data_IF_326058842382
#
_entry.id   IF_326058842382
#
_cell.length_a   1.000
_cell.length_b   1.000
_cell.length_c   1.000
_cell.angle_alpha   90.00
_cell.angle_beta   90.00
_cell.angle_gamma   90.00
#
_symmetry.space_group_name_H-M   'P 1'
#
loop_
_entity.id
_entity.type
_entity.pdbx_description
1 polymer ?
#
# COMPACT_ATOMS: atom_id res chain seq x y z
N UNK A 1 21.13 -69.82 -57.42
CA UNK A 1 21.54 -68.00 -57.36
C UNK A 1 20.80 -67.24 -57.51
N UNK A 2 19.60 -66.93 -56.93
CA UNK A 2 18.89 -65.94 -56.93
C UNK A 2 19.21 -64.26 -56.27
N UNK A 3 19.44 -63.53 -57.37
CA UNK A 3 19.64 -61.93 -57.30
C UNK A 3 17.78 -61.47 -57.14
N UNK A 4 17.71 -61.29 -55.55
CA UNK A 4 16.88 -60.36 -55.40
C UNK A 4 17.39 -58.63 -55.36
N UNK A 5 16.31 -58.03 -56.07
CA UNK A 5 16.68 -56.58 -56.20
C UNK A 5 15.38 -55.93 -54.99
N UNK A 6 16.19 -55.12 -54.08
CA UNK A 6 15.29 -54.28 -53.70
C UNK A 6 15.33 -52.85 -54.07
N UNK A 7 13.84 -52.76 -54.61
CA UNK A 7 13.03 -51.42 -54.54
C UNK A 7 13.14 -50.40 -53.64
N UNK A 8 14.04 -49.16 -53.64
CA UNK A 8 13.49 -48.11 -52.82
C UNK A 8 12.91 -47.44 -52.84
N UNK A 9 10.88 -47.48 -52.15
CA UNK A 9 10.26 -46.50 -52.91
C UNK A 9 10.40 -45.21 -51.95
N UNK A 10 10.84 -44.13 -52.59
CA UNK A 10 11.15 -43.15 -51.50
C UNK A 10 9.65 -42.53 -51.55
N UNK A 11 8.63 -42.30 -50.11
CA UNK A 11 7.86 -41.94 -49.95
C UNK A 11 8.13 -40.07 -49.44
N UNK A 12 7.59 -39.51 -50.26
CA UNK A 12 8.13 -38.12 -50.19
C UNK A 12 7.17 -37.42 -49.43
N UNK A 13 7.10 -37.76 -47.74
CA UNK A 13 5.91 -37.02 -47.09
C UNK A 13 6.06 -35.41 -47.46
N UNK A 14 4.95 -35.11 -48.03
CA UNK A 14 4.66 -33.65 -48.14
C UNK A 14 4.06 -33.14 -46.58
N UNK A 15 5.35 -32.31 -45.57
CA UNK A 15 4.71 -31.59 -45.17
C UNK A 15 3.81 -30.31 -45.46
N UNK A 16 2.55 -30.60 -45.05
CA UNK A 16 1.65 -29.66 -45.15
C UNK A 16 2.00 -29.22 -44.44
N UNK A 17 2.54 -27.67 -44.27
CA UNK A 17 2.64 -26.75 -43.28
C UNK A 17 1.63 -25.87 -42.97
N UNK A 18 1.04 -26.76 -41.59
CA UNK A 18 -0.01 -26.11 -40.90
C UNK A 18 -0.20 -24.46 -41.06
N UNK A 19 -1.12 -24.36 -41.05
CA UNK A 19 -1.32 -22.45 -40.78
C UNK A 19 -0.78 -21.81 -40.69
N UNK A 20 -0.02 -20.75 -40.37
CA UNK A 20 0.52 -20.10 -39.01
C UNK A 20 -0.36 -19.44 -38.33
N UNK A 21 -0.62 -20.06 -37.24
CA UNK A 21 -1.62 -19.26 -36.03
C UNK A 21 -1.26 -18.76 -35.72
N UNK A 22 -1.83 -17.30 -35.61
CA UNK A 22 -0.99 -15.95 -34.53
C UNK A 22 -0.80 -16.09 -33.44
N UNK A 23 0.87 -15.91 -33.48
CA UNK A 23 1.24 -16.30 -31.96
C UNK A 23 1.68 -15.07 -31.00
N UNK A 24 1.60 -14.70 -30.09
CA UNK A 24 1.95 -13.81 -29.18
C UNK A 24 2.64 -14.45 -27.67
N UNK A 25 3.92 -14.27 -27.59
CA UNK A 25 4.90 -14.94 -26.28
C UNK A 25 5.71 -13.55 -25.76
N UNK A 26 5.39 -13.70 -24.53
CA UNK A 26 6.24 -12.39 -23.69
C UNK A 26 7.50 -13.24 -23.59
N UNK A 27 8.73 -12.59 -23.96
CA UNK A 27 10.52 -13.59 -23.96
C UNK A 27 10.33 -12.77 -22.62
N UNK A 28 10.21 -11.91 -22.33
CA UNK A 28 11.30 -10.93 -20.89
C UNK A 28 10.06 -10.09 -20.53
N UNK A 29 9.51 -9.65 -19.04
CA UNK A 29 10.74 -11.17 -17.99
C UNK A 29 9.72 -12.53 -18.45
N UNK A 30 10.28 -13.34 -18.02
CA UNK A 30 9.53 -14.37 -17.59
C UNK A 30 8.60 -14.81 -16.64
N UNK A 31 7.69 -15.76 -16.31
CA UNK A 31 6.45 -16.14 -15.77
C UNK A 31 7.85 -16.21 -14.37
N UNK A 32 6.50 -15.69 -13.29
CA UNK A 32 6.83 -15.50 -11.62
C UNK A 32 8.74 -14.58 -11.90
N UNK A 33 9.23 -13.58 -12.67
CA UNK A 33 10.17 -12.81 -11.98
C UNK A 33 9.82 -11.76 -11.40
N UNK A 34 11.14 -11.65 -10.68
CA UNK A 34 10.80 -10.47 -9.20
C UNK A 34 11.51 -8.92 -10.65
N UNK A 35 10.96 -8.10 -10.13
CA UNK A 35 11.09 -6.92 -10.77
C UNK A 35 11.21 -5.50 -9.89
N UNK A 36 12.29 -4.45 -10.30
CA UNK A 36 12.42 -3.46 -9.68
C UNK A 36 12.71 -2.38 -10.65
N UNK A 37 12.50 -1.29 -10.19
CA UNK A 37 12.93 -0.25 -11.47
C UNK A 37 12.48 -0.30 -13.04
N UNK A 38 13.90 -0.18 -13.96
CA UNK A 38 13.27 0.30 -15.15
C UNK A 38 13.65 -1.05 -16.16
N UNK A 39 12.98 -1.95 -16.31
CA UNK A 39 12.95 -3.37 -17.23
C UNK A 39 12.62 -3.01 -18.54
N UNK A 40 13.13 -4.13 -19.65
CA UNK A 40 12.80 -4.25 -20.57
C UNK A 40 11.57 -5.51 -20.67
N UNK A 41 10.69 -4.81 -21.55
CA UNK A 41 9.43 -6.13 -21.68
C UNK A 41 9.69 -6.05 -23.05
N UNK A 42 10.34 -7.81 -23.48
CA UNK A 42 10.62 -7.93 -25.22
C UNK A 42 9.02 -9.28 -24.68
N UNK A 43 8.45 -8.49 -26.51
CA UNK A 43 7.30 -9.99 -26.55
C UNK A 43 7.89 -9.91 -28.38
N UNK A 44 7.55 -11.29 -28.46
CA UNK A 44 7.42 -12.14 -29.98
C UNK A 44 6.09 -12.25 -30.27
N UNK A 45 5.62 -11.27 -31.70
CA UNK A 45 4.48 -11.85 -32.18
C UNK A 45 4.38 -11.70 -33.39
N UNK A 46 3.76 -12.39 -33.78
CA UNK A 46 3.96 -13.45 -35.23
C UNK A 46 2.00 -13.04 -35.72
N UNK A 47 1.95 -12.38 -36.63
CA UNK A 47 0.90 -12.13 -37.56
C UNK A 47 -0.17 -13.49 -37.71
N UNK A 48 -1.30 -13.90 -38.50
CA UNK A 48 -1.65 -14.86 -39.20
C UNK A 48 -1.33 -14.64 -40.74
N UNK A 49 -0.95 -15.88 -41.82
CA UNK A 49 -0.75 -15.83 -43.03
C UNK A 49 -1.28 -14.78 -43.11
N UNK A 50 -0.75 -13.39 -44.30
CA UNK A 50 -1.39 -12.60 -45.05
C UNK A 50 -1.87 -11.20 -44.19
N UNK A 51 -1.61 -11.58 -43.24
CA UNK A 51 -1.85 -10.29 -42.10
C UNK A 51 -1.28 -9.03 -41.72
N UNK A 52 -0.91 -7.99 -40.93
CA UNK A 52 0.02 -7.58 -40.34
C UNK A 52 -0.22 -6.69 -39.41
N UNK A 53 0.62 -6.69 -38.39
CA UNK A 53 0.13 -6.16 -36.85
C UNK A 53 -0.07 -4.60 -37.18
N UNK A 54 -0.35 -4.02 -36.53
CA UNK A 54 -1.01 -2.34 -36.15
C UNK A 54 -0.20 -2.12 -35.32
N UNK A 55 -0.41 -2.82 -34.09
CA UNK A 55 0.70 -2.35 -32.41
C UNK A 55 0.88 -3.83 -31.95
N UNK A 56 1.65 -3.66 -31.33
CA UNK A 56 1.71 -4.55 -29.96
C UNK A 56 2.12 -4.08 -28.43
N UNK A 57 0.74 -4.02 -27.63
CA UNK A 57 1.22 -2.95 -26.56
C UNK A 57 1.49 -4.13 -25.30
N UNK A 58 1.86 -3.71 -24.37
CA UNK A 58 1.91 -4.54 -22.85
C UNK A 58 0.99 -3.49 -21.80
N UNK A 59 -0.06 -4.01 -21.72
CA UNK A 59 -1.17 -3.25 -20.12
C UNK A 59 -0.68 -4.32 -18.97
N UNK A 60 -0.65 -3.34 -18.39
CA UNK A 60 -0.62 -3.64 -16.72
C UNK A 60 -1.60 -3.56 -16.12
N UNK A 61 -2.29 -4.67 -14.65
CA UNK A 61 -3.02 -4.73 -13.98
C UNK A 61 -3.79 -2.96 -13.27
N UNK A 62 -2.81 -2.15 -12.92
CA UNK A 62 -3.22 -0.51 -12.93
C UNK A 62 -3.86 -0.03 -13.87
N UNK A 63 -3.70 -0.80 -15.68
CA UNK A 63 -4.66 -0.20 -16.39
C UNK A 63 -3.65 0.77 -17.62
N UNK A 64 -2.19 0.51 -17.24
CA UNK A 64 -1.56 1.49 -17.74
C UNK A 64 -1.05 0.67 -19.22
N UNK A 65 -1.12 1.09 -20.43
CA UNK A 65 -0.65 0.44 -21.63
C UNK A 65 0.35 1.60 -22.13
N UNK A 66 1.57 0.58 -22.82
CA UNK A 66 2.72 0.82 -23.37
C UNK A 66 2.97 0.17 -24.32
N UNK A 67 3.16 1.12 -25.45
CA UNK A 67 3.34 0.69 -26.94
C UNK A 67 4.69 -0.06 -26.98
N UNK A 68 4.79 -1.66 -27.29
CA UNK A 68 6.23 -1.89 -27.72
C UNK A 68 6.59 -1.51 -28.99
N UNK A 69 7.76 -1.13 -29.17
CA UNK A 69 8.29 -1.03 -30.45
C UNK A 69 8.95 -2.23 -31.50
N UNK A 70 8.83 -2.44 -32.61
CA UNK A 70 9.55 -3.56 -32.93
C UNK A 70 10.87 -3.27 -33.05
N UNK A 71 11.73 -4.26 -33.17
CA UNK A 71 12.96 -4.60 -33.06
C UNK A 71 13.78 -5.33 -34.07
N UNK A 72 14.05 -6.84 -34.04
CA UNK A 72 14.49 -7.44 -34.98
C UNK A 72 13.59 -8.75 -35.14
N UNK A 73 13.25 -9.08 -36.64
CA UNK A 73 12.48 -9.76 -37.20
C UNK A 73 10.57 -9.47 -36.41
N UNK A 74 10.19 -10.59 -35.37
CA UNK A 74 9.26 -10.86 -35.11
C UNK A 74 8.92 -10.52 -33.26
N UNK A 75 10.37 -9.82 -33.23
CA UNK A 75 10.21 -8.88 -31.43
C UNK A 75 9.78 -7.59 -31.42
N UNK A 76 9.32 -7.39 -30.38
CA UNK A 76 9.49 -5.70 -29.92
C UNK A 76 9.23 -5.60 -28.44
N UNK A 77 9.90 -4.81 -28.29
CA UNK A 77 10.24 -3.90 -27.09
C UNK A 77 9.48 -2.99 -26.25
N UNK A 78 9.89 -2.87 -25.02
CA UNK A 78 9.36 -1.59 -24.37
C UNK A 78 10.30 -1.13 -23.25
N UNK A 79 10.28 -0.31 -22.51
CA UNK A 79 10.81 -0.36 -21.17
C UNK A 79 9.40 0.21 -20.32
N UNK A 80 9.49 -0.77 -19.12
CA UNK A 80 8.69 -0.61 -17.92
C UNK A 80 8.77 -0.15 -16.86
N UNK A 81 8.40 1.14 -16.20
CA UNK A 81 9.14 1.45 -15.32
C UNK A 81 7.99 0.98 -13.85
N UNK A 82 8.57 0.19 -13.45
CA UNK A 82 7.99 -0.58 -12.21
C UNK A 82 8.07 0.34 -11.16
N UNK A 83 8.43 1.73 -10.51
CA UNK A 83 7.96 2.49 -9.83
C UNK A 83 6.82 3.21 -10.05
N UNK A 84 5.93 2.96 -10.76
CA UNK A 84 4.24 3.09 -11.56
C UNK A 84 3.55 2.44 -10.84
N UNK A 85 3.86 0.57 -10.78
CA UNK A 85 3.29 -0.36 -10.40
C UNK A 85 3.16 -0.15 -8.97
N UNK A 86 2.07 -1.27 -8.24
CA UNK A 86 2.35 -1.85 -7.13
C UNK A 86 3.32 -2.82 -6.61
N UNK A 87 3.83 -2.75 -5.67
CA UNK A 87 4.46 -3.90 -5.27
C UNK A 87 3.68 -5.27 -5.18
N UNK A 88 4.20 -6.49 -5.18
CA UNK A 88 3.44 -7.72 -4.77
C UNK A 88 3.20 -8.22 -5.82
N UNK A 89 2.39 -9.10 -5.92
CA UNK A 89 1.78 -10.03 -7.77
C UNK A 89 1.15 -9.56 -8.76
N UNK A 90 1.40 -8.75 -9.50
CA UNK A 90 0.90 -8.04 -10.87
C UNK A 90 0.94 -8.84 -12.03
N UNK A 91 -0.17 -8.91 -12.85
CA UNK A 91 -0.22 -9.71 -14.26
C UNK A 91 0.27 -8.69 -15.70
N UNK A 92 1.11 -8.75 -16.39
CA UNK A 92 1.09 -8.18 -17.57
C UNK A 92 0.84 -8.99 -18.78
N UNK A 93 0.18 -7.94 -19.36
CA UNK A 93 -0.96 -8.68 -20.58
C UNK A 93 0.00 -7.97 -22.13
N UNK A 94 0.50 -9.07 -22.49
CA UNK A 94 0.47 -8.30 -24.35
C UNK A 94 -0.24 -8.60 -25.45
N UNK A 95 -0.91 -7.45 -26.00
CA UNK A 95 -1.88 -7.69 -26.85
C UNK A 95 -1.28 -7.39 -28.17
N UNK A 96 -1.09 -7.91 -29.18
CA UNK A 96 -0.91 -7.41 -30.74
C UNK A 96 -2.89 -7.26 -31.17
N UNK A 97 -2.26 -6.11 -31.94
CA UNK A 97 -3.85 -5.93 -32.88
C UNK A 97 -2.94 -5.53 -34.31
N UNK A 98 -4.16 -6.67 -35.15
CA UNK A 98 -4.06 -6.56 -36.49
C UNK A 98 -4.34 -5.24 -37.29
N UNK A 99 -3.89 -5.03 -38.17
CA UNK A 99 -4.31 -4.02 -38.91
C UNK A 99 -5.55 -3.55 -39.98
N UNK A 100 -6.28 -2.88 -39.46
CA UNK A 100 -7.55 -3.21 -40.17
C UNK A 100 -8.63 -3.88 -39.51
N UNK A 101 -8.27 -4.92 -38.44
CA UNK A 101 -9.33 -5.41 -37.48
C UNK A 101 -10.45 -4.48 -36.66
N UNK A 102 -11.34 -4.36 -36.93
CA UNK A 102 -12.57 -3.59 -36.05
C UNK A 102 -13.27 -4.40 -35.16
N UNK A 103 -12.94 -4.62 -33.69
CA UNK A 103 -13.48 -5.29 -32.92
C UNK A 103 -14.90 -5.26 -33.06
N UNK A 104 -15.35 -3.87 -32.99
CA UNK A 104 -16.72 -3.27 -32.58
C UNK A 104 -17.91 -4.00 -34.04
N UNK A 105 -17.19 -4.92 -35.36
CA UNK A 105 -18.07 -5.21 -36.09
C UNK A 105 -18.47 -6.61 -36.08
N UNK A 106 -17.71 -7.22 -34.77
CA UNK A 106 -17.86 -9.07 -34.25
C UNK A 106 -18.77 -9.17 -33.30
N UNK A 107 -20.03 -9.91 -33.64
CA UNK A 107 -20.99 -9.97 -32.33
C UNK A 107 -19.93 -11.36 -31.88
N UNK A 108 -20.22 -11.03 -30.31
CA UNK A 108 -19.91 -11.68 -29.44
C UNK A 108 -20.56 -13.46 -29.59
N UNK A 109 -20.69 -14.29 -30.92
CA UNK A 109 -21.20 -15.44 -30.24
C UNK A 109 -19.87 -16.54 -31.67
N UNK A 110 -18.87 -15.95 -31.88
CA UNK A 110 -18.16 -16.88 -33.10
C UNK A 110 -17.21 -17.30 -32.16
N UNK A 111 -17.29 -18.64 -31.91
CA UNK A 111 -15.90 -19.16 -32.03
C UNK A 111 -14.25 -19.47 -31.79
N UNK A 112 -14.83 -19.15 -33.43
CA UNK A 112 -13.45 -18.95 -34.07
C UNK A 112 -12.97 -17.72 -33.87
N UNK A 113 -13.40 -16.78 -33.50
CA UNK A 113 -13.24 -15.35 -33.43
C UNK A 113 -12.67 -15.21 -31.92
N UNK A 114 -13.07 -15.90 -30.98
CA UNK A 114 -12.91 -15.67 -29.28
C UNK A 114 -11.06 -16.27 -29.58
N UNK A 115 -11.09 -17.62 -30.14
CA UNK A 115 -10.05 -18.02 -30.64
C UNK A 115 -8.65 -17.49 -31.03
N UNK A 116 -9.22 -16.70 -32.13
CA UNK A 116 -8.11 -15.89 -32.95
C UNK A 116 -7.80 -14.49 -31.75
N UNK A 117 -8.53 -14.44 -30.87
CA UNK A 117 -8.21 -13.15 -30.09
C UNK A 117 -7.18 -13.92 -28.83
N UNK A 118 -7.96 -14.64 -28.67
CA UNK A 118 -6.93 -15.64 -27.34
C UNK A 118 -5.44 -15.54 -27.87
N UNK A 119 -5.09 -16.28 -29.45
CA UNK A 119 -4.12 -16.40 -30.20
C UNK A 119 -3.19 -15.07 -29.82
N UNK A 120 -3.48 -13.86 -29.88
CA UNK A 120 -3.19 -12.59 -30.15
C UNK A 120 -2.73 -11.96 -28.65
N UNK A 121 -2.81 -12.72 -27.58
CA UNK A 121 -2.68 -11.93 -26.61
C UNK A 121 -1.69 -13.38 -25.44
N UNK A 122 -0.96 -12.53 -24.75
CA UNK A 122 0.22 -13.24 -23.37
C UNK A 122 -0.33 -12.80 -22.61
N UNK A 123 -0.49 -13.38 -21.42
CA UNK A 123 -0.82 -12.82 -19.86
C UNK A 123 0.76 -13.79 -19.45
N UNK A 124 1.32 -13.23 -18.82
CA UNK A 124 2.57 -13.84 -17.32
C UNK A 124 1.98 -12.97 -16.36
N UNK A 125 2.66 -13.79 -15.05
CA UNK A 125 2.13 -13.00 -13.65
C UNK A 125 3.83 -12.96 -12.96
N UNK A 126 4.12 -11.20 -12.81
CA UNK A 126 5.34 -11.12 -12.09
C UNK A 126 5.28 -10.75 -10.72
N UNK A 127 6.12 -10.58 -10.24
CA UNK A 127 6.64 -9.85 -8.51
C UNK A 127 7.19 -8.65 -8.72
N UNK A 128 6.65 -7.56 -8.45
CA UNK A 128 7.20 -5.96 -8.52
C UNK A 128 7.69 -6.37 -6.86
N UNK A 129 8.46 -5.32 -6.85
CA UNK A 129 9.32 -5.19 -5.55
C UNK A 129 10.10 -3.81 -6.03
N UNK A 130 9.62 -2.77 -6.04
CA UNK A 130 10.54 -1.48 -5.34
C UNK A 130 10.64 -1.20 -4.40
N UNK A 131 11.53 -0.59 -4.05
CA UNK A 131 12.05 -0.08 -2.66
C UNK A 131 11.23 0.84 -2.16
N UNK A 132 10.93 0.77 -1.05
CA UNK A 132 10.20 1.84 -0.27
C UNK A 132 11.51 2.95 0.33
N UNK A 133 11.23 4.15 0.73
CA UNK A 133 11.92 5.10 2.00
C UNK A 133 10.74 5.01 3.10
N UNK A 134 11.65 5.18 3.87
CA UNK A 134 10.96 5.60 5.12
C UNK A 134 10.64 7.41 5.30
N UNK A 135 9.74 7.79 5.72
CA UNK A 135 9.56 9.12 5.88
C UNK A 135 8.73 9.34 6.85
N UNK A 136 9.36 9.96 8.26
CA UNK A 136 8.94 10.25 9.18
C UNK A 136 7.78 11.65 9.24
N UNK A 137 6.67 11.40 9.74
CA UNK A 137 5.47 12.45 9.92
C UNK A 137 5.12 12.48 10.94
N UNK A 138 4.08 13.76 11.41
CA UNK A 138 2.78 13.77 12.59
C UNK A 138 1.71 13.69 11.57
N UNK A 139 0.57 13.06 11.71
CA UNK A 139 -1.03 13.35 11.06
C UNK A 139 -1.94 14.16 11.93
N UNK A 140 -1.20 14.63 13.14
CA UNK A 140 -2.57 14.77 14.54
C UNK A 140 -1.94 16.27 14.77
N UNK A 141 -2.15 17.17 14.71
CA UNK A 141 -1.79 19.12 15.22
C UNK A 141 -2.34 19.80 14.98
N UNK A 142 -2.49 20.62 15.96
CA UNK A 142 -3.39 21.66 16.38
C UNK A 142 -3.07 23.32 16.29
N UNK A 143 -3.73 24.20 15.90
CA UNK A 143 -3.33 25.47 15.79
C UNK A 143 -4.41 26.41 16.32
N UNK A 144 -4.29 28.01 16.16
CA UNK A 144 -4.79 29.00 16.94
C UNK A 144 -6.10 28.80 16.30
N UNK A 145 -6.32 28.00 15.56
CA UNK A 145 -7.52 28.11 14.25
C UNK A 145 -8.79 27.19 15.18
N UNK A 146 -7.91 26.33 16.28
CA UNK A 146 -9.11 25.65 17.28
C UNK A 146 -8.57 26.24 18.57
N UNK A 147 -7.94 24.82 19.28
CA UNK A 147 -7.70 25.01 20.82
C UNK A 147 -6.01 25.07 20.94
N UNK A 148 -5.33 24.82 20.06
CA UNK A 148 -3.31 25.12 19.75
C UNK A 148 -3.41 26.27 19.75
N UNK A 149 -2.03 26.53 19.63
CA UNK A 149 -1.26 27.93 19.36
C UNK A 149 -0.58 28.03 17.56
N UNK A 150 -0.33 29.72 17.80
CA UNK A 150 0.12 29.96 16.77
C UNK A 150 -0.91 29.74 15.18
N UNK A 151 -0.73 30.53 14.35
CA UNK A 151 -0.69 29.89 13.32
C UNK A 151 -0.85 29.08 12.13
N UNK A 152 -1.50 28.04 10.84
CA UNK A 152 -1.20 26.81 10.31
C UNK A 152 0.56 27.52 9.91
N UNK A 153 0.57 28.28 8.98
CA UNK A 153 1.87 28.79 8.88
C UNK A 153 2.78 28.32 9.29
N UNK A 154 2.90 28.72 10.83
CA UNK A 154 3.77 28.72 11.98
C UNK A 154 3.80 26.69 11.82
N UNK A 155 3.13 26.06 11.64
CA UNK A 155 2.91 25.19 11.96
C UNK A 155 3.28 23.98 11.21
N UNK A 156 2.87 24.49 9.71
CA UNK A 156 4.20 23.77 8.68
C UNK A 156 5.77 24.03 8.54
N UNK A 157 5.69 25.79 8.65
CA UNK A 157 7.69 26.19 8.53
C UNK A 157 7.77 25.26 10.00
N UNK A 158 7.32 25.42 11.09
CA UNK A 158 8.07 24.34 12.06
C UNK A 158 8.50 22.94 12.09
N UNK A 159 7.16 22.18 11.45
CA UNK A 159 7.39 20.56 11.07
C UNK A 159 8.25 20.57 10.17
N UNK A 160 8.63 21.29 9.56
CA UNK A 160 9.52 21.21 8.30
C UNK A 160 11.42 22.11 8.36
N UNK A 161 11.52 23.04 9.74
CA UNK A 161 12.81 23.61 9.50
C UNK A 161 13.33 23.53 10.61
N UNK A 162 12.04 23.12 11.63
CA UNK A 162 12.80 23.02 13.17
C UNK A 162 12.46 20.97 13.48
N UNK A 163 11.64 20.73 13.58
CA UNK A 163 11.56 19.77 14.00
C UNK A 163 11.82 18.47 12.75
N UNK A 164 11.99 19.19 11.05
CA UNK A 164 12.90 18.36 10.28
C UNK A 164 11.68 16.96 9.92
N UNK A 165 10.50 16.74 9.93
CA UNK A 165 9.56 16.43 9.51
C UNK A 165 9.49 15.99 7.88
N UNK A 166 8.93 14.64 7.43
CA UNK A 166 9.18 14.25 5.86
C UNK A 166 7.71 14.93 5.36
N UNK A 167 6.65 14.89 5.87
CA UNK A 167 5.33 15.29 6.27
C UNK A 167 4.36 15.62 7.73
N UNK A 168 3.46 16.69 7.11
CA UNK A 168 2.97 16.75 8.54
C UNK A 168 1.45 17.22 7.71
N UNK A 169 0.67 17.35 8.78
CA UNK A 169 -1.00 17.50 8.72
C UNK A 169 -1.39 17.95 9.77
N UNK A 170 -1.66 19.25 9.78
CA UNK A 170 -2.78 20.20 10.35
C UNK A 170 -3.95 19.74 10.16
N UNK A 171 -4.64 19.43 11.62
CA UNK A 171 -5.92 19.03 11.53
C UNK A 171 -6.76 19.29 13.19
N UNK A 172 -7.20 20.65 12.89
CA UNK A 172 -7.76 21.62 14.29
C UNK A 172 -9.00 20.81 14.11
N UNK A 173 -9.94 21.12 15.37
CA UNK A 173 -11.18 20.98 15.64
C UNK A 173 -12.24 21.23 14.63
N UNK A 174 -12.81 20.48 14.23
CA UNK A 174 -13.94 20.57 12.67
C UNK A 174 -14.96 21.35 13.19
N UNK A 175 -15.02 21.59 14.36
CA UNK A 175 -16.36 22.64 14.90
C UNK A 175 -16.18 23.70 15.51
N UNK A 176 -15.11 24.15 15.65
CA UNK A 176 -14.12 25.18 15.42
C UNK A 176 -13.86 25.99 14.30
N UNK A 177 -13.56 25.66 13.44
CA UNK A 177 -13.29 26.21 12.22
C UNK A 177 -14.40 26.63 11.52
N UNK A 178 -13.46 28.23 11.23
CA UNK A 178 -14.58 28.30 10.23
C UNK A 178 -14.35 28.03 8.43
N UNK A 179 -15.23 28.08 7.86
CA UNK A 179 -15.08 27.84 6.08
C UNK A 179 -13.04 28.35 5.77
N UNK A 180 -13.18 30.18 6.01
CA UNK A 180 -12.42 30.80 5.77
C UNK A 180 -10.75 30.15 6.70
N UNK A 181 -10.87 29.95 7.67
CA UNK A 181 -9.97 29.62 8.44
C UNK A 181 -9.41 28.34 7.53
N UNK A 182 -10.36 27.26 7.04
CA UNK A 182 -9.90 26.07 6.31
C UNK A 182 -9.55 26.02 5.53
N UNK A 183 -9.90 27.39 4.46
CA UNK A 183 -9.49 27.44 3.45
C UNK A 183 -7.97 28.16 3.90
N UNK A 184 -7.93 29.28 4.52
CA UNK A 184 -6.10 29.28 5.08
C UNK A 184 -5.35 28.52 5.14
N UNK A 185 -5.86 27.25 5.93
CA UNK A 185 -5.03 25.88 5.86
C UNK A 185 -4.41 25.39 4.88
N UNK A 186 -5.92 25.24 3.91
CA UNK A 186 -5.20 24.70 2.60
C UNK A 186 -4.45 25.40 2.13
N UNK A 187 -4.49 26.79 1.58
CA UNK A 187 -3.28 27.66 1.46
C UNK A 187 -2.34 27.85 1.90
N UNK A 188 -1.93 27.35 3.26
CA UNK A 188 -0.70 27.28 3.62
C UNK A 188 0.01 26.07 3.65
N UNK A 189 -0.83 24.93 3.57
CA UNK A 189 -0.35 23.68 3.32
C UNK A 189 0.46 23.61 1.69
N UNK A 190 -0.25 23.73 0.80
CA UNK A 190 -0.15 23.97 -0.51
C UNK A 190 1.06 25.15 -0.68
N UNK A 191 1.42 26.14 0.16
CA UNK A 191 2.59 26.93 -0.22
C UNK A 191 3.88 26.07 1.03
N UNK A 192 3.27 25.69 1.85
CA UNK A 192 4.57 24.60 2.62
C UNK A 192 4.74 23.66 1.81
N UNK A 193 4.25 22.89 0.88
CA UNK A 193 4.54 21.35 -0.11
C UNK A 193 5.58 21.19 -0.62
N UNK A 194 6.52 20.92 -0.40
CA UNK A 194 7.80 21.13 -1.29
C UNK A 194 7.92 19.18 -1.76
N UNK A 195 7.53 18.87 -2.95
CA UNK A 195 7.78 17.34 -3.25
C UNK A 195 9.11 17.15 -3.47
N UNK A 196 9.51 16.18 -2.96
CA UNK A 196 11.06 15.43 -2.41
C UNK A 196 11.55 16.21 -1.23
N UNK A 197 11.08 16.96 -0.52
CA UNK A 197 11.60 17.55 0.78
C UNK A 197 11.16 17.50 1.71
N UNK A 198 9.63 17.71 1.64
CA UNK A 198 8.66 18.16 2.68
C UNK A 198 7.01 18.39 2.32
N UNK A 199 6.15 17.15 2.51
CA UNK A 199 4.97 16.86 2.21
C UNK A 199 4.01 17.73 3.42
N UNK A 200 3.08 18.90 3.00
CA UNK A 200 2.09 19.42 3.89
C UNK A 200 0.87 18.91 3.46
N UNK A 201 0.02 18.30 4.37
CA UNK A 201 -1.12 17.80 4.52
C UNK A 201 -1.91 18.70 5.42
N UNK A 202 -3.43 18.99 4.76
CA UNK A 202 -4.35 19.21 5.63
C UNK A 202 -5.43 18.79 5.93
N UNK A 203 -5.96 18.65 6.74
CA UNK A 203 -7.61 18.14 7.59
C UNK A 203 -8.30 18.90 8.52
N UNK A 204 -9.09 17.62 9.12
CA UNK A 204 -9.88 18.39 10.43
C UNK A 204 -9.60 17.07 11.55
N UNK A 205 -10.09 17.54 12.94
CA UNK A 205 -10.48 16.65 13.26
C UNK A 205 -12.12 16.57 13.91
N UNK A 206 -12.64 15.90 13.75
CA UNK A 206 -13.88 15.79 14.01
C UNK A 206 -14.62 15.22 15.69
N UNK A 207 -14.55 15.68 16.30
CA UNK A 207 -14.83 15.41 17.79
C UNK A 207 -16.52 15.35 17.73
N UNK A 208 -16.67 13.87 18.60
CA UNK A 208 -17.51 13.52 18.72
C UNK A 208 -17.33 12.73 20.06
N UNK A 209 -18.73 12.38 20.75
CA UNK A 209 -19.17 12.01 22.16
C UNK A 209 -18.31 10.68 22.42
N UNK A 210 -17.57 9.93 21.60
CA UNK A 210 -17.53 8.60 21.47
C UNK A 210 -16.00 8.22 20.83
N UNK A 211 -15.38 9.30 20.43
CA UNK A 211 -14.08 9.65 19.71
C UNK A 211 -13.85 10.63 18.54
N UNK A 212 -12.81 10.78 19.13
CA UNK A 212 -12.29 11.90 17.77
C UNK A 212 -11.32 11.46 16.56
N UNK A 213 -12.22 11.40 15.50
CA UNK A 213 -11.35 11.43 13.81
C UNK A 213 -11.01 12.52 13.19
N UNK A 214 -9.45 12.18 12.92
CA UNK A 214 -9.22 13.06 11.73
C UNK A 214 -9.23 12.48 10.41
N UNK A 215 -9.48 13.40 9.04
CA UNK A 215 -9.83 13.08 7.82
C UNK A 215 -9.13 13.79 7.24
N UNK A 216 -8.21 13.36 6.30
CA UNK A 216 -7.35 14.59 5.20
C UNK A 216 -7.95 15.06 4.09
N UNK A 217 -6.92 16.05 3.38
CA UNK A 217 -7.62 16.61 2.15
C UNK A 217 -8.78 16.65 1.56
N UNK A 218 -10.21 17.13 2.71
CA UNK A 218 -11.39 17.04 2.68
C UNK A 218 -11.36 18.61 1.61
N UNK A 219 -12.23 18.75 0.84
CA UNK A 219 -12.72 20.10 0.71
C UNK A 219 -13.77 21.15 1.68
N UNK A 220 -14.19 20.33 3.08
CA UNK A 220 -15.04 21.06 3.78
C UNK A 220 -14.40 20.64 5.08
N UNK A 221 -14.32 21.55 6.03
CA UNK A 221 -13.91 21.08 7.25
C UNK A 221 -14.94 20.32 8.29
N UNK A 222 -16.64 20.50 8.06
CA UNK A 222 -16.96 19.73 8.76
C UNK A 222 -18.12 18.74 8.56
N UNK A 223 -17.72 17.82 9.36
CA UNK A 223 -18.57 16.34 8.96
C UNK A 223 -19.75 16.27 10.15
N UNK A 224 -20.61 15.24 10.35
CA UNK A 224 -21.42 15.27 11.35
C UNK A 224 -20.87 14.87 12.51
N UNK A 225 -21.94 15.30 13.35
CA UNK A 225 -21.01 14.92 15.23
C UNK A 225 -21.33 13.66 15.47
N UNK A 226 -22.15 13.12 14.75
CA UNK A 226 -22.54 11.79 14.65
C UNK A 226 -21.43 10.56 14.20
N UNK A 227 -21.36 9.94 14.76
CA UNK A 227 -19.86 8.62 14.04
C UNK A 227 -20.69 8.20 13.10
N UNK A 228 -21.72 7.35 12.84
CA UNK A 228 -22.34 6.86 12.03
C UNK A 228 -22.18 7.90 10.55
N UNK A 229 -22.68 8.82 10.89
CA UNK A 229 -22.97 9.90 9.70
C UNK A 229 -21.55 10.63 9.26
N UNK A 230 -20.36 10.65 10.24
CA UNK A 230 -19.47 11.27 9.69
C UNK A 230 -18.37 9.80 8.99
N UNK A 231 -18.71 8.37 9.52
CA UNK A 231 -18.47 7.27 8.25
C UNK A 231 -18.73 7.31 7.39
N UNK A 232 -20.10 7.78 6.75
CA UNK A 232 -20.53 7.93 5.65
C UNK A 232 -20.31 8.91 4.77
N UNK A 233 -20.29 10.05 5.32
CA UNK A 233 -19.24 11.71 4.94
C UNK A 233 -17.61 11.15 4.45
N UNK A 234 -16.69 10.26 5.18
CA UNK A 234 -15.84 9.85 4.67
C UNK A 234 -15.92 9.25 3.85
N UNK A 235 -16.60 8.39 3.58
CA UNK A 235 -16.74 6.93 2.56
C UNK A 235 -17.04 8.06 1.20
N UNK A 236 -18.27 8.53 1.29
CA UNK A 236 -18.87 9.29 -0.19
C UNK A 236 -17.94 10.71 -0.42
N UNK A 237 -17.24 10.82 0.13
CA UNK A 237 -16.37 11.98 -0.54
C UNK A 237 -14.69 11.28 -0.67
N UNK A 238 -14.29 9.50 -0.66
CA UNK A 238 -13.42 9.32 -0.91
C UNK A 238 -12.21 9.76 0.18
N UNK A 239 -12.78 10.39 1.45
CA UNK A 239 -11.63 10.74 2.57
C UNK A 239 -10.73 9.16 2.95
N UNK A 240 -9.43 9.50 3.62
CA UNK A 240 -8.84 8.68 4.36
C UNK A 240 -9.23 9.60 5.68
N UNK A 241 -9.81 8.46 6.42
CA UNK A 241 -10.18 8.68 7.98
C UNK A 241 -9.05 7.70 8.80
N UNK A 242 -8.80 8.68 9.91
CA UNK A 242 -7.73 8.13 10.80
C UNK A 242 -8.71 8.12 12.79
N UNK A 243 -8.56 7.20 13.61
CA UNK A 243 -8.91 7.09 14.56
C UNK A 243 -7.91 7.57 15.46
N UNK A 244 -8.13 8.85 16.38
CA UNK A 244 -7.16 9.60 17.32
C UNK A 244 -7.58 9.14 18.80
N UNK A 245 -6.02 8.77 19.32
CA UNK A 245 -5.97 8.56 20.90
C UNK A 245 -6.98 7.50 21.40
N UNK A 246 -7.04 6.33 20.51
CA UNK A 246 -8.10 5.24 21.24
C UNK A 246 -8.15 4.96 22.57
N UNK A 247 -8.99 4.65 23.13
CA UNK A 247 -9.18 4.20 24.60
C UNK A 247 -9.88 2.94 24.82
N UNK A 248 -9.54 1.91 25.40
CA UNK A 248 -10.49 0.92 25.73
C UNK A 248 -11.10 0.97 26.80
N UNK A 249 -10.84 2.02 27.78
CA UNK A 249 -11.36 2.24 29.26
C UNK A 249 -11.88 3.50 28.91
N UNK A 250 -13.20 3.26 29.73
CA UNK A 250 -14.73 4.42 30.04
C UNK A 250 -13.53 5.09 31.03
N UNK A 251 -13.71 6.88 30.53
CA UNK A 251 -12.66 7.68 31.53
C UNK A 251 -14.17 7.99 32.33
N UNK A 252 -14.43 7.87 33.02
CA UNK A 252 -15.92 7.97 34.38
C UNK A 252 -15.52 9.59 34.57
N UNK A 253 -15.30 10.35 34.34
CA UNK A 253 -15.06 11.87 34.75
C UNK A 253 -15.10 12.79 33.77
N UNK A 254 -14.76 12.30 32.60
CA UNK A 254 -14.66 13.50 31.36
C UNK A 254 -15.39 13.77 30.31
N UNK A 255 -16.94 13.15 30.54
CA UNK A 255 -18.15 13.06 29.67
C UNK A 255 -17.84 12.44 27.96
N UNK A 256 -17.02 12.48 27.49
CA UNK A 256 -16.59 12.07 26.74
C UNK A 256 -15.60 10.54 26.50
N UNK A 257 -15.91 9.56 25.48
CA UNK A 257 -15.26 8.38 25.30
C UNK A 257 -14.21 8.56 23.99
N UNK A 258 -13.48 7.56 24.11
CA UNK A 258 -12.38 7.71 22.41
C UNK A 258 -12.62 5.72 22.25
N UNK A 259 -13.54 5.23 22.68
CA UNK A 259 -13.93 4.27 22.26
C UNK A 259 -14.89 3.56 20.91
N UNK A 260 -15.01 4.53 20.30
CA UNK A 260 -15.83 4.61 19.06
C UNK A 260 -17.01 3.46 19.01
N UNK A 261 -17.95 3.62 20.29
CA UNK A 261 -18.80 2.90 20.35
C UNK A 261 -18.78 1.60 20.93
N UNK A 262 -17.57 1.49 21.23
CA UNK A 262 -16.87 0.26 21.67
C UNK A 262 -16.38 -0.69 20.71
N UNK A 263 -15.49 0.27 19.95
CA UNK A 263 -14.72 0.16 18.40
C UNK A 263 -16.01 -0.66 17.73
N UNK A 264 -17.34 -0.67 17.49
CA UNK A 264 -17.82 -1.19 16.73
C UNK A 264 -17.62 -1.23 14.79
N UNK A 265 -17.61 -2.49 14.79
CA UNK A 265 -17.37 -2.34 13.19
C UNK A 265 -18.51 -2.27 12.15
N UNK A 266 -17.73 -0.85 11.20
CA UNK A 266 -18.51 -0.69 10.32
C UNK A 266 -18.00 -0.85 8.70
N UNK A 267 -18.78 -2.03 8.33
CA UNK A 267 -18.03 -2.81 7.05
C UNK A 267 -17.83 -1.50 6.09
N UNK A 268 -18.98 -0.15 5.72
CA UNK A 268 -18.89 0.56 4.71
C UNK A 268 -17.89 1.14 5.36
N UNK A 269 -17.53 1.72 6.27
CA UNK A 269 -16.23 2.61 6.67
C UNK A 269 -15.18 1.70 6.39
N UNK A 270 -14.67 0.53 6.16
CA UNK A 270 -13.59 -0.15 7.01
C UNK A 270 -12.23 0.14 5.41
N UNK A 271 -12.66 0.90 4.15
CA UNK A 271 -11.95 0.68 3.13
C UNK A 271 -11.26 2.52 3.75
N UNK A 272 -12.23 3.04 4.07
CA UNK A 272 -11.84 4.80 4.04
C UNK A 272 -11.11 4.83 5.84
N UNK A 273 -11.57 4.23 6.66
CA UNK A 273 -10.87 4.70 8.12
C UNK A 273 -9.66 3.64 8.43
N UNK A 274 -8.65 3.98 7.52
CA UNK A 274 -7.86 3.44 7.49
C UNK A 274 -6.39 3.67 8.47
N UNK A 275 -6.73 4.12 8.90
CA UNK A 275 -5.20 4.86 10.45
C UNK A 275 -5.95 4.93 11.57
N UNK A 276 -5.02 4.50 12.54
CA UNK A 276 -5.13 4.32 14.23
C UNK A 276 -3.82 4.89 14.66
N UNK A 277 -4.30 6.03 15.95
CA UNK A 277 -3.03 6.02 16.39
C UNK A 277 -2.62 4.57 17.70
N UNK A 278 -1.12 4.57 17.67
CA UNK A 278 -0.65 3.56 18.43
C UNK A 278 0.47 3.85 19.21
N UNK A 279 0.22 5.02 20.65
CA UNK A 279 1.88 5.70 21.00
C UNK A 279 1.75 4.78 22.39
N UNK A 280 1.29 4.05 23.21
CA UNK A 280 1.61 3.27 24.51
C UNK A 280 0.86 1.67 24.47
N UNK A 281 0.69 1.10 25.30
CA UNK A 281 0.56 -0.32 25.59
C UNK A 281 -1.13 -0.15 25.82
N UNK A 282 -1.54 1.25 26.36
CA UNK A 282 -3.01 0.90 26.51
C UNK A 282 -3.60 1.19 25.10
N UNK A 283 -3.15 1.85 24.45
CA UNK A 283 -3.44 2.17 22.83
C UNK A 283 -3.33 1.12 22.28
N UNK A 284 -2.34 0.04 22.24
CA UNK A 284 -1.72 -1.38 21.82
C UNK A 284 -3.06 -2.24 22.16
N UNK A 285 -3.93 -1.71 23.21
CA UNK A 285 -5.07 -3.10 23.92
C UNK A 285 -6.44 -2.52 22.90
N UNK A 286 -6.34 -1.12 22.70
CA UNK A 286 -7.60 -0.61 21.86
C UNK A 286 -7.51 -1.48 20.30
N UNK A 287 -5.76 -1.04 19.52
CA UNK A 287 -5.76 -1.68 18.25
C UNK A 287 -5.96 -2.93 18.48
N UNK A 288 -5.88 -3.39 19.27
CA UNK A 288 -5.90 -5.13 19.44
C UNK A 288 -7.50 -5.75 19.60
N UNK A 289 -8.44 -4.38 20.00
CA UNK A 289 -9.78 -4.71 20.32
C UNK A 289 -10.08 -3.99 19.09
N UNK A 290 -9.74 -3.15 17.75
CA UNK A 290 -10.47 -2.86 16.70
C UNK A 290 -9.97 -4.19 15.81
N UNK A 291 -8.81 -4.79 15.40
CA UNK A 291 -8.77 -5.67 14.73
C UNK A 291 -9.30 -6.79 14.97
N UNK A 292 -9.31 -7.53 15.93
CA UNK A 292 -10.57 -8.38 16.53
C UNK A 292 -11.73 -8.03 16.31
N UNK A 293 -12.46 -6.40 16.69
CA UNK A 293 -13.73 -6.23 15.62
C UNK A 293 -13.95 -6.22 14.23
N UNK A 294 -12.97 -6.54 13.75
CA UNK A 294 -12.51 -6.54 12.22
C UNK A 294 -12.31 -5.65 11.41
N UNK A 295 -12.01 -4.54 12.17
CA UNK A 295 -11.65 -3.36 11.45
C UNK A 295 -9.87 -3.61 10.41
N UNK A 296 -9.79 -3.29 9.58
CA UNK A 296 -8.15 -3.44 8.94
C UNK A 296 -7.54 -2.10 8.66
N UNK A 297 -7.11 -1.27 9.89
CA UNK A 297 -6.56 -0.09 10.18
C UNK A 297 -5.23 -0.09 10.68
N UNK A 298 -4.67 0.62 10.07
CA UNK A 298 -2.52 0.64 10.16
C UNK A 298 -2.71 1.58 11.45
N UNK A 299 -1.17 1.27 11.82
CA UNK A 299 -0.62 1.83 12.99
C UNK A 299 -0.02 3.58 12.69
N UNK A 300 -0.66 4.36 13.57
CA UNK A 300 0.36 5.60 13.45
C UNK A 300 0.88 6.02 14.62
N UNK A 301 1.67 7.05 14.65
CA UNK A 301 2.14 7.67 15.85
C UNK A 301 1.69 9.22 15.77
N UNK A 302 1.09 9.71 16.31
CA UNK A 302 0.57 11.27 16.03
C UNK A 302 1.07 11.88 17.59
N UNK A 303 1.34 13.02 17.80
CA UNK A 303 1.12 13.52 19.09
C UNK A 303 0.32 14.34 19.55
N UNK A 304 -0.78 14.73 18.48
CA UNK A 304 -1.75 15.72 19.21
C UNK A 304 -1.17 16.99 19.41
N UNK A 305 -0.35 17.83 19.02
CA UNK A 305 0.27 19.06 19.69
C UNK A 305 -0.46 20.34 19.58
N UNK A 306 -0.41 20.89 20.36
CA UNK A 306 -1.09 22.05 21.13
C UNK A 306 -0.46 23.42 21.08
N UNK A 307 0.93 23.19 21.30
CA UNK A 307 1.72 23.79 22.04
C UNK A 307 3.00 24.40 21.26
N UNK A 308 2.34 24.52 20.28
CA UNK A 308 3.68 24.91 19.19
C UNK A 308 5.01 24.72 18.79
N UNK A 309 5.02 22.84 19.15
CA UNK A 309 6.16 22.40 19.00
C UNK A 309 5.97 20.81 18.41
N UNK A 310 5.41 21.27 16.90
CA UNK A 310 5.18 20.49 16.16
C UNK A 310 6.23 19.61 15.88
N UNK A 311 6.05 18.16 15.95
CA UNK A 311 6.69 16.82 15.53
C UNK A 311 8.16 16.99 16.33
N UNK A 312 8.29 17.81 17.71
CA UNK A 312 9.04 17.13 18.62
C UNK A 312 8.79 16.26 19.58
N UNK A 313 7.54 15.51 19.61
CA UNK A 313 7.04 14.87 20.71
C UNK A 313 7.72 13.59 20.69
N UNK A 314 7.21 12.63 21.51
CA UNK A 314 7.83 11.45 21.14
C UNK A 314 7.59 10.03 20.37
N UNK A 315 6.48 10.67 19.68
CA UNK A 315 5.85 9.94 18.43
C UNK A 315 5.32 9.99 17.30
N UNK A 316 6.04 9.40 16.16
CA UNK A 316 5.77 9.67 14.57
C UNK A 316 4.92 8.78 14.31
N UNK A 317 4.47 8.98 13.20
CA UNK A 317 4.08 8.54 12.00
C UNK A 317 4.90 7.75 11.04
N UNK A 318 5.85 6.89 10.60
CA UNK A 318 6.67 6.73 9.66
C UNK A 318 6.23 5.79 8.24
N UNK A 319 6.13 6.57 7.27
CA UNK A 319 5.58 6.22 5.90
C UNK A 319 6.62 5.18 5.23
N UNK A 320 6.22 3.82 4.67
CA UNK A 320 6.84 3.37 3.35
C UNK A 320 6.38 3.90 1.99
N UNK A 321 6.82 4.55 1.15
CA UNK A 321 6.91 5.36 0.64
C UNK A 321 7.32 5.24 -0.47
N UNK A 322 7.24 5.45 -1.86
CA UNK A 322 8.48 5.16 -3.01
C UNK A 322 8.51 6.55 -3.60
N UNK A 323 8.34 7.63 -2.89
CA UNK A 323 8.40 9.11 -3.42
C UNK A 323 8.02 9.75 -2.20
N UNK A 324 8.37 11.03 -1.78
CA UNK A 324 8.12 12.12 -0.87
C UNK A 324 7.08 12.93 -1.41
N UNK A 325 6.28 12.73 -2.36
CA UNK A 325 5.05 13.77 -2.32
C UNK A 325 3.79 13.36 -2.08
N UNK A 326 2.63 14.28 -1.98
CA UNK A 326 1.84 14.01 -1.09
C UNK A 326 0.94 13.05 -1.61
N UNK A 327 0.79 12.81 -3.65
CA UNK A 327 0.42 10.94 -3.36
C UNK A 327 1.18 10.19 -3.09
N UNK A 328 2.23 10.07 -2.64
CA UNK A 328 3.29 9.00 -2.58
C UNK A 328 2.69 8.87 -0.61
N UNK A 329 2.77 9.89 -0.11
CA UNK A 329 2.50 9.64 1.11
C UNK A 329 1.08 9.09 1.08
N UNK A 330 -0.23 9.58 0.73
CA UNK A 330 -1.23 9.13 0.83
C UNK A 330 -1.33 7.98 0.45
N UNK A 331 -0.53 7.34 -0.59
CA UNK A 331 -0.47 6.18 -1.34
C UNK A 331 -0.36 5.64 -0.06
N UNK A 332 0.59 5.54 0.50
CA UNK A 332 1.19 4.21 1.52
C UNK A 332 0.43 4.42 2.89
N UNK A 333 -0.61 5.25 3.36
CA UNK A 333 -1.77 5.47 3.98
C UNK A 333 -2.72 5.05 4.27
N UNK A 334 -3.12 4.99 2.31
CA UNK A 334 -4.32 4.16 2.26
C UNK A 334 -3.90 3.03 2.05
N UNK A 335 -2.91 2.60 1.73
CA UNK A 335 -2.17 1.14 1.66
C UNK A 335 -2.03 0.91 3.02
N UNK A 336 -1.56 1.48 4.69
CA UNK A 336 -1.27 1.02 5.57
C UNK A 336 -0.10 0.78 5.73
N UNK A 337 0.93 1.46 4.50
CA UNK A 337 2.28 0.90 4.49
C UNK A 337 2.88 1.80 5.75
N UNK A 338 2.40 1.39 6.75
CA UNK A 338 2.57 2.81 8.22
C UNK A 338 3.33 1.59 9.30
N UNK A 339 3.85 2.19 9.97
CA UNK A 339 3.89 2.22 11.36
C UNK A 339 4.17 3.06 12.29
N UNK A 340 3.84 3.28 13.98
CA UNK A 340 3.99 4.05 14.87
C UNK A 340 5.21 3.93 15.40
N UNK A 341 6.48 4.83 15.81
CA UNK A 341 7.64 4.98 15.99
C UNK A 341 7.44 6.10 17.13
N UNK A 342 8.19 5.23 18.53
CA UNK A 342 8.37 6.06 19.51
C UNK A 342 9.98 6.34 19.42
N UNK A 343 10.87 6.37 18.11
CA UNK A 343 12.15 6.22 18.02
C UNK A 343 12.44 7.02 16.43
N UNK A 344 12.91 8.30 16.40
CA UNK A 344 12.84 9.45 14.60
C UNK A 344 13.70 8.33 13.92
N UNK A 345 14.20 7.66 14.07
CA UNK A 345 15.27 6.98 13.30
C UNK A 345 15.28 5.53 12.73
N UNK A 346 14.62 4.79 13.72
CA UNK A 346 14.20 3.50 13.73
C UNK A 346 13.18 2.75 12.06
N UNK A 347 14.21 2.18 11.18
CA UNK A 347 13.53 1.55 10.15
C UNK A 347 13.14 0.32 10.56
N UNK A 348 11.67 0.01 10.18
CA UNK A 348 11.48 -1.50 10.49
C UNK A 348 10.57 -2.04 8.99
N UNK A 349 10.96 -2.97 9.09
CA UNK A 349 10.10 -3.54 7.51
C UNK A 349 9.11 -5.07 8.28
N UNK A 350 8.39 -5.18 7.95
CA UNK A 350 7.21 -6.30 8.12
C UNK A 350 6.35 -7.14 7.14
N UNK A 351 6.78 -8.28 6.63
CA UNK A 351 6.40 -8.99 5.20
C UNK A 351 6.08 -10.61 5.99
N UNK A 352 5.17 -10.61 5.14
CA UNK A 352 4.31 -12.12 5.35
C UNK A 352 4.28 -12.47 4.14
N UNK A 353 5.06 -14.25 3.92
CA UNK A 353 4.75 -14.45 2.47
C UNK A 353 5.34 -13.71 1.24
N UNK A 354 5.91 -12.46 1.85
CA UNK A 354 6.64 -11.48 0.91
C UNK A 354 5.92 -10.60 0.58
N UNK A 355 4.32 -10.46 1.29
CA UNK A 355 3.91 -9.20 1.48
C UNK A 355 3.75 -8.26 2.42
N UNK A 356 4.21 -6.82 2.05
CA UNK A 356 4.26 -5.89 3.06
C UNK A 356 3.29 -5.51 4.15
N UNK A 357 3.53 -4.98 5.02
CA UNK A 357 2.74 -4.79 6.38
C UNK A 357 1.49 -3.73 5.33
N UNK A 358 0.62 -3.44 5.97
CA UNK A 358 -0.74 -3.03 5.16
C UNK A 358 -1.54 -3.96 3.87
N UNK A 359 -1.05 -4.98 3.99
CA UNK A 359 -1.40 -5.95 2.98
C UNK A 359 -2.69 -6.76 3.17
N UNK A 360 -3.73 -6.93 2.55
CA UNK A 360 -4.95 -8.08 2.57
C UNK A 360 -4.97 -9.27 1.66
N UNK A 361 -4.11 -10.30 2.46
CA UNK A 361 -3.64 -11.37 1.39
C UNK A 361 -5.02 -12.94 1.69
N UNK A 362 -4.77 -13.24 0.53
CA UNK A 362 -5.19 -14.94 0.63
C UNK A 362 -4.56 -15.81 -0.18
N UNK A 363 -4.63 -16.56 1.14
CA UNK A 363 -3.11 -17.99 1.46
C UNK A 363 -4.02 -19.58 1.73
N UNK A 364 -3.07 -20.85 0.86
CA UNK A 364 -4.24 -21.97 1.44
C UNK A 364 -3.38 -21.69 2.92
N UNK A 365 -4.20 -22.67 3.84
CA UNK A 365 -3.96 -22.56 5.16
C UNK A 365 -2.70 -23.42 5.20
N UNK A 366 -1.84 -23.09 6.42
CA UNK A 366 -0.50 -23.54 6.25
C UNK A 366 0.46 -22.52 7.09
N UNK A 367 1.74 -22.85 6.74
CA UNK A 367 2.50 -22.48 7.57
C UNK A 367 3.19 -21.19 5.84
N UNK A 368 3.13 -19.78 6.59
CA UNK A 368 3.86 -19.07 5.91
C UNK A 368 5.21 -18.13 6.60
N UNK A 369 5.96 -17.43 5.81
CA UNK A 369 7.26 -17.06 6.36
C UNK A 369 6.87 -15.80 6.52
N UNK A 370 7.34 -15.40 7.61
CA UNK A 370 7.28 -14.01 8.52
C UNK A 370 8.54 -13.59 8.25
N UNK A 371 9.24 -12.29 8.02
CA UNK A 371 10.30 -11.22 7.52
C UNK A 371 10.29 -9.83 8.46
N UNK A 372 10.86 -10.22 9.35
CA UNK A 372 10.56 -8.83 9.88
C UNK A 372 12.28 -8.23 9.73
N UNK A 373 12.31 -6.81 9.43
CA UNK A 373 13.91 -6.14 9.38
C UNK A 373 13.98 -5.12 10.46
N UNK A 374 14.65 -5.01 11.30
CA UNK A 374 14.84 -3.78 12.12
C UNK A 374 16.32 -2.99 11.58
N UNK A 375 16.42 -1.69 11.71
CA UNK A 375 17.82 -0.84 12.44
C UNK A 375 17.10 -0.03 12.37
N UNK A 376 18.83 0.29 13.77
CA UNK A 376 18.79 2.16 14.05
C UNK A 376 19.97 1.91 13.79
N UNK A 377 19.89 3.57 13.24
CA UNK A 377 21.49 3.91 12.91
C UNK A 377 22.16 4.80 14.14
N UNK A 378 21.56 5.00 15.35
CA UNK A 378 22.00 5.64 16.36
C UNK A 378 22.93 4.95 17.32
N UNK A 379 23.96 4.87 17.61
CA UNK A 379 25.28 4.69 18.23
C UNK A 379 24.79 4.48 19.88
N UNK A 380 24.98 2.55 20.00
CA UNK A 380 24.47 2.38 20.90
C UNK A 380 22.72 2.08 21.49
N UNK A 381 22.10 2.42 20.43
CA UNK A 381 20.92 1.76 20.06
C UNK A 381 20.61 0.41 20.01
N UNK A 382 19.92 -0.10 20.31
CA UNK A 382 19.86 -1.37 20.30
C UNK A 382 17.92 -2.31 20.62
N UNK A 383 17.78 -2.81 19.46
CA UNK A 383 16.02 -3.58 19.71
C UNK A 383 16.81 -5.10 20.62
N UNK A 384 15.75 -4.56 21.77
CA UNK A 384 15.54 -5.25 22.72
C UNK A 384 14.96 -6.60 22.73
N UNK A 385 13.66 -6.30 22.27
CA UNK A 385 12.91 -7.60 21.94
C UNK A 385 12.27 -7.04 20.16
N UNK A 386 11.16 -8.09 19.79
CA UNK A 386 10.46 -8.30 18.24
C UNK A 386 9.50 -9.09 18.70
N UNK A 387 7.91 -9.18 19.41
CA UNK A 387 7.23 -9.71 19.45
C UNK A 387 6.44 -10.38 17.80
N UNK A 388 6.02 -10.91 17.72
CA UNK A 388 5.35 -11.09 16.94
C UNK A 388 4.07 -11.36 17.32
N UNK A 389 2.57 -10.78 16.52
CA UNK A 389 1.66 -10.99 17.32
C UNK A 389 0.34 -11.69 16.18
N UNK A 390 -0.01 -12.99 16.44
CA UNK A 390 -1.54 -13.68 16.03
C UNK A 390 -2.49 -13.44 16.04
N UNK A 391 -3.16 -12.86 15.61
CA UNK A 391 -4.64 -12.62 16.54
C UNK A 391 -4.69 -11.90 17.79
N UNK A 392 -3.89 -10.65 18.04
CA UNK A 392 -4.01 -10.21 19.40
C UNK A 392 -3.54 -10.60 20.00
N UNK A 393 -2.47 -11.81 20.05
CA UNK A 393 -1.98 -12.54 21.14
C UNK A 393 -0.23 -12.99 20.65
N UNK A 394 0.86 -12.51 21.51
CA UNK A 394 2.32 -12.93 21.05
C UNK A 394 2.42 -14.08 20.89
N UNK A 395 2.71 -14.62 20.00
CA UNK A 395 3.00 -15.68 19.28
C UNK A 395 4.10 -16.02 19.60
N UNK A 396 5.35 -15.32 19.07
CA UNK A 396 6.57 -15.58 19.01
C UNK A 396 7.16 -14.42 19.06
N UNK A 397 8.75 -14.26 19.36
CA UNK A 397 9.46 -13.36 20.07
C UNK A 397 10.89 -13.60 20.00
N UNK A 398 11.53 -12.70 19.95
CA UNK A 398 12.47 -12.61 19.80
C UNK A 398 13.84 -11.56 20.30
N UNK A 399 14.96 -11.59 21.45
CA UNK A 399 15.64 -10.76 21.97
C UNK A 399 16.79 -10.50 21.61
N UNK A 400 17.29 -10.08 19.87
CA UNK A 400 18.30 -9.89 19.17
C UNK A 400 19.35 -9.09 20.32
N UNK A 401 19.58 -8.01 21.04
CA UNK A 401 20.19 -7.05 21.18
C UNK A 401 21.31 -6.63 20.58
N UNK A 402 20.82 -5.70 19.37
CA UNK A 402 21.39 -5.99 18.04
C UNK A 402 20.95 -4.35 17.47
N UNK A 403 21.50 -3.39 17.39
CA UNK A 403 21.15 -2.28 16.41
C UNK A 403 20.32 -2.69 14.83
N UNK A 404 20.90 -3.45 14.05
CA UNK A 404 20.37 -4.25 12.68
C UNK A 404 19.76 -6.06 13.20
N UNK A 405 19.00 -6.08 13.04
CA UNK A 405 18.66 -7.38 13.09
C UNK A 405 17.98 -7.51 11.77
N UNK A 406 17.73 -9.24 11.22
CA UNK A 406 16.49 -9.64 10.36
C UNK A 406 16.38 -11.25 10.61
N UNK A 407 14.89 -10.88 11.38
CA UNK A 407 14.49 -12.18 11.72
C UNK A 407 13.32 -12.92 10.91
N UNK A 408 13.96 -13.72 10.34
CA UNK A 408 12.76 -15.06 9.87
C UNK A 408 12.29 -15.81 10.42
N UNK A 409 10.79 -15.81 10.89
CA UNK A 409 10.13 -16.88 11.06
C UNK A 409 8.99 -17.68 10.18
N UNK A 410 8.70 -19.09 10.92
CA UNK A 410 7.39 -19.72 10.64
C UNK A 410 6.13 -19.05 11.08
N UNK A 411 4.70 -18.73 10.22
CA UNK A 411 4.09 -18.16 10.78
C UNK A 411 2.86 -19.61 10.80
N UNK A 412 2.29 -20.29 11.44
CA UNK A 412 1.17 -21.56 11.09
C UNK A 412 -0.20 -21.01 11.34
N UNK A 413 -0.91 -20.72 10.19
CA UNK A 413 -2.33 -20.59 10.03
C UNK A 413 -3.41 -21.31 9.66
N UNK A 414 -4.45 -21.92 10.95
CA UNK A 414 -5.42 -22.65 10.58
C UNK A 414 -6.49 -21.89 9.48
N UNK A 415 -7.46 -22.80 8.75
CA UNK A 415 -8.64 -22.32 7.70
C UNK A 415 -8.80 -20.76 8.70
N UNK A 416 -9.58 -19.73 7.81
CA UNK A 416 -10.08 -18.84 8.30
C UNK A 416 -9.39 -17.28 8.26
N UNK A 417 -10.11 -15.98 9.04
CA UNK A 417 -9.18 -14.68 8.99
C UNK A 417 -8.33 -14.94 10.33
N UNK A 418 -7.21 -14.10 9.76
CA UNK A 418 -6.03 -14.18 10.65
C UNK A 418 -5.26 -12.62 10.21
N UNK A 419 -5.24 -12.13 11.50
CA UNK A 419 -4.34 -10.78 11.04
C UNK A 419 -2.29 -10.79 11.81
N UNK A 420 -1.39 -10.11 11.41
CA UNK A 420 -0.11 -10.57 11.94
C UNK A 420 0.25 -8.80 12.16
N UNK A 421 1.08 -8.71 13.23
CA UNK A 421 1.82 -7.48 13.27
C UNK A 421 2.88 -7.23 14.39
N UNK A 422 3.68 -6.72 14.33
CA UNK A 422 5.15 -6.61 15.35
C UNK A 422 5.13 -5.44 16.21
N UNK A 423 5.29 -5.88 17.10
CA UNK A 423 5.85 -4.37 17.70
C UNK A 423 7.18 -4.71 18.43
N UNK A 424 8.10 -3.51 18.11
CA UNK A 424 9.49 -3.64 18.46
C UNK A 424 9.77 -2.90 19.87
N UNK A 425 10.49 -3.52 20.74
CA UNK A 425 10.91 -3.12 22.11
C UNK A 425 12.45 -2.48 22.05
N UNK A 426 13.03 -1.26 21.97
CA UNK A 426 14.11 -0.82 22.34
C UNK A 426 14.78 -1.02 23.48
N UNK A 427 16.19 -1.04 23.41
CA UNK A 427 16.56 -1.33 25.04
C UNK A 427 16.32 0.14 25.79
N UNK A 428 15.83 1.47 25.57
CA UNK A 428 15.42 2.58 26.73
C UNK A 428 13.80 2.10 26.71
N UNK A 429 13.76 1.42 26.33
CA UNK A 429 11.93 0.66 26.26
C UNK A 429 11.14 1.74 25.50
N UNK A 430 11.48 2.24 24.69
CA UNK A 430 10.85 2.77 23.15
C UNK A 430 10.20 1.69 22.19
N UNK A 431 9.08 1.71 21.76
CA UNK A 431 8.09 0.82 21.60
C UNK A 431 7.56 1.48 19.85
N UNK A 432 8.02 0.43 18.90
CA UNK A 432 6.71 0.65 17.82
C UNK A 432 6.39 0.22 17.28
N UNK A 433 5.03 -0.02 16.61
CA UNK A 433 4.14 -0.94 16.48
C UNK A 433 3.93 -0.79 14.55
N UNK A 434 4.40 -2.27 14.23
CA UNK A 434 3.60 -2.20 12.27
C UNK A 434 2.32 -1.89 12.07
N UNK A 435 1.57 -1.83 11.23
CA UNK A 435 0.58 -2.13 10.79
C UNK A 435 0.38 -3.52 10.30
N UNK A 436 -0.97 -4.01 10.49
CA UNK A 436 -0.98 -5.67 10.15
C UNK A 436 -0.86 -6.17 8.69
N UNK A 437 -0.88 -7.36 8.69
CA UNK A 437 -0.99 -8.18 7.52
C UNK A 437 -2.45 -9.03 7.57
N UNK A 438 -3.12 -8.66 6.73
CA UNK A 438 -4.73 -9.91 7.15
C UNK A 438 -4.42 -10.95 6.30
N UNK A 439 -4.75 -12.11 6.76
CA UNK A 439 -4.47 -13.25 5.75
C UNK A 439 -5.95 -13.92 6.14
N UNK A 440 -6.55 -14.34 4.81
CA UNK A 440 -7.79 -15.08 4.51
C UNK A 440 -6.94 -16.59 4.32
N UNK A 441 -7.28 -17.42 5.52
CA UNK A 441 -6.55 -18.59 5.21
C UNK A 441 -7.82 -19.94 4.52
N UNK A 442 -7.65 -20.63 3.94
CA UNK A 442 -8.86 -21.57 3.14
C UNK A 442 -8.15 -22.73 3.15
#
# INVERSE_FOLDING_TARGET
MRNTRLSLTLLLLSCAAAPAIAQVEIVSPKEGAELSGVVEVVARAVPPRGERLDRVMVQTQSGEAIRLAPTVADSYSATLDTAKLRNGRQALLVIAGIKGLDASRFKHQDKKWEQRIENLMAEIRVTVRNPYHFYWGDLHAHTSYSDGSRLPKDAYEYARDKAKLDFFAVTDHSEELTYQEYADIIAQADRADQPGRFVALYGAEATQDTGHLNFYLSPTPRLSARLDDTYQAIVSMGLLGHFNHPDPKPRPNQGWRDDFQGFHYAPAADRSMAMVEVRTPEEEAAYIAMLNAGWHVGAAGCEDQHDAKWGRGPTWTVALARELTREGIMEALWSRRTYSARDRNLELTFTLDGEDMGSRITRPAGTLTCLVTVADPDRGEVTDAIDLFLDGRVAQNVRPKLAKYAWATPVTLAPGKHYCFVRVTQAGGLMSWSSPIWVSAY
#
